data_IF_843187390825
#
_entry.id   IF_843187390825
#
_cell.length_a   1.000
_cell.length_b   1.000
_cell.length_c   1.000
_cell.angle_alpha   90.00
_cell.angle_beta   90.00
_cell.angle_gamma   90.00
#
_symmetry.space_group_name_H-M   'P 1'
#
loop_
_entity.id
_entity.type
_entity.pdbx_description
1 polymer ?
#
# COMPACT_ATOMS: atom_id res chain seq x y z
N UNK A 1 -10.13 -8.66 -5.18
CA UNK A 1 -8.69 -8.35 -5.35
C UNK A 1 -7.54 -8.87 -5.11
N UNK A 2 -7.15 -8.83 -4.19
CA UNK A 2 -6.07 -9.16 -3.25
C UNK A 2 -6.63 -10.96 -2.45
N UNK A 3 -7.69 -11.34 -2.39
CA UNK A 3 -8.16 -12.44 -1.26
C UNK A 3 -7.58 -13.71 -1.73
N UNK A 4 -6.89 -14.12 -2.97
CA UNK A 4 -6.79 -14.96 -3.32
C UNK A 4 -4.98 -15.31 -2.88
N UNK A 5 -4.24 -14.10 -2.93
CA UNK A 5 -3.08 -13.59 -2.83
C UNK A 5 -2.64 -13.48 -1.29
N UNK A 6 -3.39 -14.01 -0.38
CA UNK A 6 -3.35 -13.53 0.94
C UNK A 6 -2.51 -11.94 1.83
N UNK A 7 -3.69 -11.45 1.28
CA UNK A 7 -2.75 -9.47 1.70
C UNK A 7 -2.93 -9.24 3.09
N UNK A 8 -1.26 -9.54 3.39
CA UNK A 8 -0.86 -8.86 5.01
C UNK A 8 -1.04 -7.62 5.01
N UNK A 9 -1.95 -7.34 6.10
CA UNK A 9 -2.51 -6.07 6.61
C UNK A 9 -1.77 -5.79 8.23
N UNK A 10 -0.90 -4.16 8.04
CA UNK A 10 -0.26 -4.69 9.40
C UNK A 10 -0.40 -2.85 9.35
N UNK A 11 -0.15 -1.99 10.90
CA UNK A 11 -0.16 -0.57 11.41
C UNK A 11 0.98 -0.52 11.25
N UNK A 12 1.82 0.68 11.34
CA UNK A 12 2.80 1.13 12.13
C UNK A 12 2.79 1.41 13.25
N UNK A 13 2.15 1.26 13.93
CA UNK A 13 1.93 0.62 15.72
C UNK A 13 2.63 -0.32 16.31
N UNK A 14 2.67 -1.50 14.86
CA UNK A 14 3.36 -2.78 15.21
C UNK A 14 4.24 -2.95 15.54
N UNK A 15 4.99 -3.56 16.37
CA UNK A 15 6.53 -3.52 16.77
C UNK A 15 7.16 -4.29 15.78
N UNK A 16 6.37 -5.72 14.73
CA UNK A 16 6.94 -6.45 14.06
C UNK A 16 6.82 -5.83 12.73
N UNK A 17 6.61 -4.78 11.71
CA UNK A 17 5.85 -4.54 11.08
C UNK A 17 6.80 -4.34 9.76
N UNK A 18 8.60 -3.39 10.51
CA UNK A 18 9.30 -4.22 9.54
C UNK A 18 9.55 -5.50 8.96
N UNK A 19 9.27 -6.55 9.84
CA UNK A 19 9.88 -7.74 9.78
C UNK A 19 8.79 -8.29 8.99
N UNK A 20 7.62 -8.00 9.31
CA UNK A 20 6.41 -8.62 8.26
C UNK A 20 6.46 -7.96 6.88
N UNK A 21 6.48 -6.96 7.01
CA UNK A 21 7.34 -6.18 5.75
C UNK A 21 8.37 -6.48 5.00
N UNK A 22 9.53 -6.95 4.95
CA UNK A 22 10.55 -7.56 4.45
C UNK A 22 10.56 -9.30 4.21
N UNK A 23 9.42 -9.84 5.01
CA UNK A 23 8.83 -11.22 4.35
C UNK A 23 7.84 -10.95 3.50
N UNK A 24 7.23 -10.08 3.56
CA UNK A 24 6.43 -9.81 2.43
C UNK A 24 6.87 -9.90 1.12
N UNK A 25 7.92 -8.88 0.90
CA UNK A 25 8.86 -8.36 0.04
C UNK A 25 9.35 -9.85 -1.06
N UNK A 26 10.11 -10.45 -0.20
CA UNK A 26 10.62 -11.68 -0.26
C UNK A 26 9.84 -12.87 -1.12
N UNK A 27 8.78 -13.09 -0.43
CA UNK A 27 8.24 -14.05 -0.68
C UNK A 27 6.99 -13.57 -1.83
N UNK A 28 7.11 -12.39 -2.53
CA UNK A 28 5.76 -11.79 -3.11
C UNK A 28 4.28 -11.96 -2.77
N UNK A 29 4.49 -11.69 -1.24
CA UNK A 29 3.08 -11.57 -1.00
C UNK A 29 2.87 -9.83 -0.97
N UNK A 30 1.24 -9.49 -1.14
CA UNK A 30 0.78 -7.97 -1.56
C UNK A 30 0.79 -7.87 0.36
N UNK A 31 1.25 -6.81 0.65
CA UNK A 31 0.82 -5.86 1.83
C UNK A 31 0.39 -4.84 2.13
N UNK A 32 -0.74 -4.72 2.37
CA UNK A 32 -1.13 -3.24 2.86
C UNK A 32 -0.99 -2.47 4.74
N UNK A 33 -0.56 -1.50 4.26
CA UNK A 33 0.23 -0.48 5.61
C UNK A 33 -1.22 0.19 6.05
N UNK A 34 -2.20 0.28 6.90
CA UNK A 34 -2.95 0.98 7.26
C UNK A 34 -3.00 1.85 8.32
N UNK A 35 -4.49 3.66 8.41
CA UNK A 35 -4.34 4.24 8.78
C UNK A 35 -2.53 4.96 8.97
N UNK A 36 -2.20 5.09 7.56
CA UNK A 36 -1.26 5.85 7.57
C UNK A 36 -1.73 7.38 7.73
N UNK A 37 -1.15 8.01 8.13
CA UNK A 37 -1.62 9.66 8.98
C UNK A 37 -0.71 10.97 7.54
N UNK A 38 -0.33 11.65 7.97
CA UNK A 38 0.30 12.35 7.07
C UNK A 38 1.81 12.17 6.77
N UNK A 39 2.47 11.59 7.27
CA UNK A 39 3.66 11.50 7.63
C UNK A 39 4.01 9.98 7.68
N UNK A 40 5.20 9.79 6.80
CA UNK A 40 5.42 7.96 6.38
C UNK A 40 6.73 7.98 7.33
N UNK A 41 7.35 6.86 7.40
CA UNK A 41 8.52 6.65 8.35
C UNK A 41 9.98 6.64 6.84
N UNK A 42 11.11 7.17 7.04
CA UNK A 42 11.69 6.79 6.29
C UNK A 42 12.40 5.72 5.78
N UNK A 43 12.20 4.85 6.51
CA UNK A 43 12.31 3.73 6.13
C UNK A 43 12.06 2.63 5.42
N UNK A 44 10.56 3.84 4.75
CA UNK A 44 9.90 2.91 3.63
C UNK A 44 10.53 3.40 2.67
N UNK A 45 11.31 4.58 2.47
CA UNK A 45 11.54 5.49 1.29
C UNK A 45 12.52 4.22 0.06
N UNK A 46 13.24 3.63 0.63
CA UNK A 46 13.75 2.15 -0.70
C UNK A 46 12.77 1.75 -1.31
N UNK A 47 11.78 1.08 -0.69
CA UNK A 47 10.56 1.04 -1.20
C UNK A 47 9.74 1.50 -2.07
N UNK A 48 9.30 2.87 -1.23
CA UNK A 48 8.47 3.97 -2.38
C UNK A 48 9.35 4.12 -3.68
N UNK A 49 10.50 4.55 -3.50
CA UNK A 49 11.39 4.83 -4.57
C UNK A 49 12.10 3.87 -5.35
N UNK A 50 11.01 2.80 -5.08
CA UNK A 50 11.95 1.61 -5.79
C UNK A 50 13.27 1.14 -6.50
N UNK A 51 14.33 1.54 -5.68
CA UNK A 51 15.20 1.51 -5.38
C UNK A 51 15.92 0.11 -5.42
N UNK A 52 15.69 -0.76 -6.34
CA UNK A 52 16.30 -2.53 -6.39
C UNK A 52 17.46 -2.27 -7.59
N UNK A 53 18.03 -2.93 -7.13
CA UNK A 53 19.53 -3.32 -7.60
C UNK A 53 19.68 -5.26 -7.80
N UNK A 54 20.52 -5.17 -9.15
CA UNK A 54 21.27 -6.67 -9.12
C UNK A 54 21.98 -7.14 -8.57
N UNK A 55 21.79 -8.14 -7.82
CA UNK A 55 23.58 -9.06 -7.42
C UNK A 55 22.85 -10.24 -7.75
N UNK A 56 24.23 -10.87 -8.58
CA UNK A 56 24.10 -12.50 -8.95
C UNK A 56 22.90 -12.60 -9.74
N UNK A 57 22.36 -11.66 -10.25
CA UNK A 57 21.59 -12.21 -11.02
C UNK A 57 19.43 -11.91 -10.89
N UNK A 58 20.08 -11.42 -9.50
CA UNK A 58 18.55 -11.56 -8.67
C UNK A 58 18.49 -10.20 -8.77
N UNK A 59 17.27 -9.69 -8.43
CA UNK A 59 16.82 -8.19 -8.44
C UNK A 59 16.52 -8.30 -6.50
N UNK A 60 17.30 -7.28 -6.22
CA UNK A 60 17.51 -7.26 -4.72
C UNK A 60 16.91 -5.54 -4.84
N UNK A 61 16.76 -5.58 -3.33
CA UNK A 61 15.89 -4.27 -1.95
C UNK A 61 16.91 -4.20 -0.77
N UNK A 62 17.52 -2.75 -0.84
CA UNK A 62 17.88 -2.46 0.59
C UNK A 62 16.81 -2.08 1.48
N UNK A 63 17.37 -2.59 2.54
CA UNK A 63 15.62 -1.88 3.68
C UNK A 63 16.57 -2.00 4.90
N UNK A 64 16.66 -0.95 5.26
CA UNK A 64 17.80 -0.30 6.23
C UNK A 64 19.22 -1.09 5.88
N UNK A 65 20.15 -1.64 6.84
CA UNK A 65 21.17 -2.74 6.77
C UNK A 65 20.99 -4.07 6.10
N UNK A 66 19.70 -4.77 5.72
CA UNK A 66 19.32 -6.00 5.02
C UNK A 66 19.20 -5.93 3.69
N UNK A 67 19.56 -6.36 2.80
CA UNK A 67 19.93 -6.74 1.39
C UNK A 67 18.15 -8.01 1.24
N UNK A 68 17.48 -7.43 0.80
CA UNK A 68 16.22 -8.41 0.53
C UNK A 68 15.99 -8.90 -0.76
N UNK A 69 15.82 -10.22 -1.12
CA UNK A 69 15.08 -10.29 -2.52
C UNK A 69 14.47 -9.87 -2.58
N UNK A 70 13.86 -8.84 -4.28
CA UNK A 70 12.94 -8.30 -4.17
C UNK A 70 11.75 -9.13 -5.11
N UNK A 71 10.75 -9.74 -4.18
CA UNK A 71 9.90 -9.91 -5.67
C UNK A 71 9.25 -9.09 -6.12
N UNK A 72 8.47 -9.56 -8.14
CA UNK A 72 7.81 -8.70 -8.70
C UNK A 72 6.56 -9.14 -8.44
N UNK A 73 6.30 -10.33 -7.87
CA UNK A 73 4.70 -9.81 -7.30
C UNK A 73 4.40 -9.51 -6.40
N UNK A 74 5.35 -8.88 -5.68
CA UNK A 74 5.05 -7.93 -4.19
C UNK A 74 4.55 -6.55 -4.65
N UNK A 75 3.16 -6.12 -3.94
CA UNK A 75 2.21 -4.85 -4.52
C UNK A 75 2.52 -4.60 -2.88
N UNK A 76 2.25 -3.30 -3.06
CA UNK A 76 2.92 -2.34 -1.67
C UNK A 76 1.10 -1.45 -1.80
N UNK A 77 0.04 -1.40 -0.63
CA UNK A 77 -0.55 -0.47 -0.55
C UNK A 77 -0.84 0.29 0.72
N UNK A 78 -0.85 1.16 0.85
CA UNK A 78 -1.11 2.33 1.89
C UNK A 78 -2.60 2.46 1.71
N UNK A 79 -3.07 2.71 2.77
CA UNK A 79 -4.30 3.62 3.57
C UNK A 79 -4.60 4.82 4.80
N UNK A 80 -5.18 5.99 4.06
CA UNK A 80 -5.36 6.62 5.20
C UNK A 80 -6.65 6.82 5.13
N UNK A 81 -7.09 7.10 6.48
CA UNK A 81 -8.86 7.48 7.03
C UNK A 81 -8.84 9.28 6.86
N UNK A 82 -8.20 9.84 6.66
CA UNK A 82 -7.90 11.50 6.90
C UNK A 82 -8.68 11.61 5.48
N UNK A 83 -10.05 12.34 5.88
CA UNK A 83 -10.87 12.90 4.68
C UNK A 83 -10.22 13.81 3.56
N UNK A 84 -9.20 14.87 4.30
CA UNK A 84 -8.30 16.02 3.82
C UNK A 84 -7.20 15.76 4.24
N UNK A 85 -6.22 14.39 3.57
CA UNK A 85 -4.86 14.84 3.75
C UNK A 85 -3.80 15.58 3.57
N UNK A 86 -3.06 16.79 3.59
CA UNK A 86 -1.78 17.51 3.31
C UNK A 86 -0.38 16.79 3.00
N UNK A 87 -0.53 15.98 2.57
CA UNK A 87 0.64 15.08 2.14
C UNK A 87 1.65 16.07 1.31
N UNK A 88 2.56 16.38 1.90
CA UNK A 88 4.31 16.95 1.25
C UNK A 88 4.27 16.85 -0.47
N UNK A 89 4.58 17.82 -0.70
CA UNK A 89 5.16 17.13 -1.90
C UNK A 89 5.90 16.25 -2.58
N UNK A 90 6.74 15.87 -1.41
CA UNK A 90 7.56 14.80 -1.41
C UNK A 90 7.26 13.22 -1.58
N UNK A 91 6.14 12.88 -0.83
CA UNK A 91 5.24 12.20 -0.87
C UNK A 91 4.43 11.61 -2.10
N UNK A 92 3.79 12.64 -2.16
CA UNK A 92 2.96 13.06 -3.54
C UNK A 92 3.96 12.67 -5.07
N UNK A 93 5.37 12.47 -4.82
CA UNK A 93 5.83 12.51 -5.89
C UNK A 93 6.51 11.02 -5.61
N UNK A 94 6.37 10.31 -4.94
CA UNK A 94 6.69 8.79 -4.86
C UNK A 94 5.62 8.22 -4.64
N UNK A 95 4.61 8.25 -4.76
CA UNK A 95 3.90 7.81 -4.56
C UNK A 95 2.71 7.87 -5.52
N UNK A 96 1.40 6.87 -5.86
CA UNK A 96 0.25 7.48 -6.80
C UNK A 96 -1.19 6.78 -5.89
N UNK A 97 -1.56 8.06 -5.43
CA UNK A 97 -2.59 8.77 -4.44
C UNK A 97 -4.23 8.33 -5.19
N UNK A 98 -4.57 7.85 -4.99
CA UNK A 98 -6.21 7.32 -5.37
C UNK A 98 -7.02 8.22 -4.30
N UNK A 99 -7.47 8.73 -4.56
CA UNK A 99 -9.23 9.32 -3.61
C UNK A 99 -10.58 8.33 -4.37
N UNK A 100 -10.90 8.06 -2.45
CA UNK A 100 -11.91 6.50 -2.48
C UNK A 100 -12.81 7.51 -1.64
N UNK A 101 -12.32 8.66 -2.07
CA UNK A 101 -14.15 9.70 -1.38
C UNK A 101 -15.30 9.85 -2.21
N UNK A 102 -16.46 8.95 -1.70
CA UNK A 102 -17.61 9.18 -2.37
C UNK A 102 -18.30 10.56 -2.79
N UNK A 103 -18.46 10.79 -3.42
CA UNK A 103 -19.28 12.14 -3.90
C UNK A 103 -20.93 11.71 -3.43
N UNK A 104 -21.70 12.42 -3.10
CA UNK A 104 -23.23 12.62 -2.67
C UNK A 104 -23.54 11.73 -3.91
N UNK A 105 -23.37 12.74 -5.10
CA UNK A 105 -23.75 11.75 -6.50
C UNK A 105 -23.53 10.10 -6.70
N UNK A 106 -22.51 10.26 -6.44
CA UNK A 106 -21.81 8.65 -6.65
C UNK A 106 -22.69 7.62 -5.63
N UNK A 107 -22.92 8.21 -4.57
CA UNK A 107 -23.90 7.14 -3.49
C UNK A 107 -25.12 7.22 -4.20
N UNK A 108 -25.72 8.41 -4.50
CA UNK A 108 -27.08 8.44 -4.78
C UNK A 108 -27.36 7.26 -5.87
N UNK A 109 -26.61 7.47 -6.96
CA UNK A 109 -26.36 6.41 -8.27
C UNK A 109 -26.21 5.23 -7.58
N UNK A 110 -25.18 5.01 -6.60
CA UNK A 110 -24.89 3.36 -6.30
C UNK A 110 -26.08 3.00 -5.07
N UNK A 111 -27.09 3.45 -4.59
CA UNK A 111 -27.59 3.60 -3.65
C UNK A 111 -29.56 2.87 -4.57
N UNK A 112 -29.60 3.89 -5.66
CA UNK A 112 -30.54 3.58 -6.86
C UNK A 112 -30.28 2.09 -7.63
N UNK A 113 -29.05 2.21 -8.06
CA UNK A 113 -28.91 0.92 -8.74
C UNK A 113 -28.88 -0.54 -7.75
N UNK A 114 -28.78 -0.17 -6.24
CA UNK A 114 -29.35 -1.20 -5.40
C UNK A 114 -31.04 -1.34 -5.08
N UNK A 115 -31.60 -0.45 -5.08
CA UNK A 115 -33.27 -0.33 -5.31
C UNK A 115 -33.50 -0.85 -6.54
N UNK A 116 -33.30 -0.73 -7.77
CA UNK A 116 -33.73 -0.90 -8.63
C UNK A 116 -33.43 -2.77 -9.11
N UNK A 117 -32.19 -3.30 -8.68
CA UNK A 117 -31.98 -4.48 -8.67
C UNK A 117 -32.92 -5.35 -7.70
N UNK A 118 -33.31 -4.84 -6.60
CA UNK A 118 -33.86 -5.48 -5.40
C UNK A 118 -35.51 -5.61 -5.92
N UNK A 119 -35.77 -4.41 -6.91
CA UNK A 119 -37.18 -4.43 -6.84
C UNK A 119 -37.53 -5.08 -8.25
N UNK A 120 -36.75 -5.57 -8.93
CA UNK A 120 -37.11 -6.74 -10.01
C UNK A 120 -37.26 -8.12 -9.59
#
# INVERSE_FOLDING_TARGET
MEKDKSLHVIKLSDSDYMRSLENCITFGSPLLLENVYEELDASLEPLLLKQTFKQGGVEMIMMGDQALEYSREFRFYITTKLRNPHYLPEISTKVSLLNFMITPEGLEDQLLGIVVAKEK
#
